data_IF_344736182160
#
_entry.id   IF_344736182160
#
_cell.length_a   1.000
_cell.length_b   1.000
_cell.length_c   1.000
_cell.angle_alpha   90.00
_cell.angle_beta   90.00
_cell.angle_gamma   90.00
#
_symmetry.space_group_name_H-M   'P 1'
#
loop_
_entity.id
_entity.type
_entity.pdbx_description
1 polymer ?
#
# COMPACT_ATOMS: atom_id res chain seq x y z
N UNK A 1 -6.48 -17.52 -15.24
CA UNK A 1 -6.84 -18.55 -14.21
C UNK A 1 -8.10 -18.34 -14.41
N UNK A 2 -9.26 -19.71 -13.99
CA UNK A 2 -10.17 -19.50 -14.22
C UNK A 2 -10.61 -19.77 -12.15
N UNK A 3 -11.81 -19.18 -11.62
CA UNK A 3 -12.01 -19.24 -10.21
C UNK A 3 -13.62 -18.63 -9.94
N UNK A 4 -14.20 -20.15 -10.17
CA UNK A 4 -15.89 -19.99 -9.74
C UNK A 4 -16.34 -19.14 -11.17
N UNK A 5 -15.88 -19.46 -12.45
CA UNK A 5 -16.53 -19.07 -13.28
C UNK A 5 -16.19 -17.49 -13.68
N UNK A 6 -15.49 -16.95 -12.77
CA UNK A 6 -14.82 -16.01 -12.60
C UNK A 6 -12.99 -16.36 -13.60
N UNK A 7 -12.90 -15.36 -14.81
CA UNK A 7 -11.66 -15.52 -15.47
C UNK A 7 -10.91 -14.06 -14.39
N UNK A 8 -9.30 -15.01 -14.21
CA UNK A 8 -8.19 -13.56 -13.32
C UNK A 8 -7.33 -13.75 -14.19
N UNK A 9 -6.72 -12.83 -15.09
CA UNK A 9 -5.72 -12.03 -15.59
C UNK A 9 -4.80 -11.50 -15.61
N UNK A 10 -3.29 -11.90 -15.52
CA UNK A 10 -2.42 -10.92 -15.58
C UNK A 10 -2.23 -9.99 -16.34
N UNK A 11 -1.56 -9.18 -16.50
CA UNK A 11 -1.11 -8.48 -17.38
C UNK A 11 -0.19 -8.48 -18.29
N UNK A 12 0.75 -9.46 -17.89
CA UNK A 12 1.18 -10.35 -18.54
C UNK A 12 1.86 -11.63 -18.57
N UNK A 13 2.17 -12.62 -19.73
CA UNK A 13 1.91 -13.89 -19.40
C UNK A 13 3.86 -14.16 -18.39
N UNK A 14 2.97 -14.91 -17.50
CA UNK A 14 4.41 -15.09 -16.42
C UNK A 14 4.17 -16.92 -16.30
N UNK A 15 4.91 -17.48 -16.41
CA UNK A 15 5.36 -19.35 -16.17
C UNK A 15 5.12 -18.72 -14.07
N UNK A 16 6.17 -19.96 -13.47
CA UNK A 16 5.92 -19.98 -12.36
C UNK A 16 6.82 -18.41 -11.81
N UNK A 17 6.21 -18.27 -10.63
CA UNK A 17 6.72 -16.78 -9.81
C UNK A 17 7.04 -17.64 -8.39
N UNK A 18 8.16 -16.76 -7.83
CA UNK A 18 7.85 -16.59 -6.56
C UNK A 18 6.96 -15.85 -5.45
N UNK A 19 7.25 -15.92 -4.31
CA UNK A 19 6.56 -15.42 -3.54
C UNK A 19 6.97 -13.78 -3.97
N UNK A 20 8.25 -13.99 -4.19
CA UNK A 20 8.47 -12.07 -4.28
C UNK A 20 8.15 -11.86 -5.71
N UNK A 21 8.28 -13.03 -6.57
CA UNK A 21 8.09 -12.48 -7.99
C UNK A 21 6.38 -11.80 -8.05
N UNK A 22 5.60 -12.75 -7.46
CA UNK A 22 4.64 -12.16 -7.41
C UNK A 22 4.24 -10.56 -6.75
N UNK A 23 4.83 -10.25 -6.06
CA UNK A 23 4.82 -8.78 -5.63
C UNK A 23 5.48 -7.97 -6.14
N UNK A 24 6.43 -8.14 -6.75
CA UNK A 24 7.75 -7.27 -7.75
C UNK A 24 6.77 -7.40 -9.16
N UNK A 25 6.38 -8.23 -9.65
CA UNK A 25 5.69 -8.28 -11.26
C UNK A 25 4.04 -8.11 -10.82
N UNK A 26 3.68 -7.94 -9.57
CA UNK A 26 2.24 -7.66 -9.21
C UNK A 26 1.17 -8.70 -10.39
N UNK A 27 1.45 -9.85 -9.92
CA UNK A 27 0.61 -11.05 -10.57
C UNK A 27 -0.64 -11.37 -9.47
N UNK A 28 -1.43 -11.22 -10.43
CA UNK A 28 -3.34 -11.06 -9.82
C UNK A 28 -3.67 -12.43 -9.70
N UNK A 29 -3.07 -13.02 -10.67
CA UNK A 29 -2.82 -14.86 -10.58
C UNK A 29 -2.58 -15.36 -9.21
N UNK A 30 -1.16 -14.89 -9.23
CA UNK A 30 0.03 -15.50 -7.84
C UNK A 30 -1.14 -15.00 -7.10
N UNK A 31 -1.80 -13.46 -6.83
CA UNK A 31 -2.38 -13.20 -5.43
C UNK A 31 -3.52 -14.03 -5.45
N UNK A 32 -4.15 -14.45 -6.21
CA UNK A 32 -5.44 -14.97 -6.59
C UNK A 32 -5.24 -16.41 -5.78
N UNK A 33 -4.20 -17.37 -6.38
CA UNK A 33 -3.74 -18.70 -5.89
C UNK A 33 -3.49 -18.15 -4.34
N UNK A 34 -2.81 -17.40 -3.95
CA UNK A 34 -1.89 -17.20 -2.24
C UNK A 34 -3.62 -17.04 -1.60
N UNK A 35 -4.23 -16.14 -1.95
CA UNK A 35 -5.90 -16.35 -1.39
C UNK A 35 -6.18 -16.91 -0.93
N UNK A 36 -6.93 -17.80 -2.51
CA UNK A 36 -7.17 -19.17 -1.64
C UNK A 36 -6.58 -20.26 -0.94
N UNK A 37 -5.60 -20.31 -1.00
CA UNK A 37 -4.27 -20.82 0.18
C UNK A 37 -4.68 -20.44 1.58
N UNK A 38 -4.62 -19.42 1.82
CA UNK A 38 -4.50 -18.57 2.59
C UNK A 38 -6.02 -18.54 3.62
N UNK A 39 -7.17 -18.79 2.69
CA UNK A 39 -8.26 -18.47 2.97
C UNK A 39 -8.80 -17.53 3.51
N UNK A 40 -10.09 -17.56 3.64
CA UNK A 40 -11.39 -16.03 3.55
C UNK A 40 -11.06 -15.59 5.15
N UNK A 41 -10.84 -16.67 6.64
CA UNK A 41 -11.32 -16.24 7.51
C UNK A 41 -9.59 -15.35 8.15
N UNK A 42 -8.70 -16.07 7.13
CA UNK A 42 -7.40 -15.42 7.48
C UNK A 42 -6.96 -13.85 6.85
N UNK A 43 -7.57 -13.92 5.66
CA UNK A 43 -7.30 -12.92 4.84
C UNK A 43 -8.02 -12.01 5.62
N UNK A 44 -9.35 -11.83 6.02
CA UNK A 44 -10.11 -11.00 7.02
C UNK A 44 -9.61 -10.65 8.00
N UNK A 45 -9.00 -11.96 8.80
CA UNK A 45 -8.15 -11.40 9.93
C UNK A 45 -6.25 -10.25 9.65
N UNK A 46 -5.76 -10.81 8.47
CA UNK A 46 -4.73 -9.83 8.35
C UNK A 46 -5.42 -8.49 7.83
N UNK A 47 -6.53 -8.29 6.89
CA UNK A 47 -7.22 -7.37 6.37
C UNK A 47 -7.52 -6.15 8.06
N UNK A 48 -8.43 -6.82 8.70
CA UNK A 48 -8.70 -5.94 9.96
C UNK A 48 -7.46 -5.92 10.68
N UNK A 49 -6.26 -6.24 10.79
CA UNK A 49 -4.63 -6.27 11.91
C UNK A 49 -4.10 -5.10 11.05
N UNK A 50 -4.40 -4.98 9.57
CA UNK A 50 -3.65 -3.94 9.25
C UNK A 50 -4.77 -2.25 9.55
N UNK A 51 -5.65 -2.49 10.07
CA UNK A 51 -6.33 -1.58 10.12
C UNK A 51 -7.79 -1.43 8.98
N UNK A 52 -7.71 -1.68 7.99
CA UNK A 52 -8.77 -2.08 7.03
C UNK A 52 -9.83 -2.20 7.83
N UNK A 53 -11.06 -1.64 7.24
CA UNK A 53 -12.63 -1.52 7.46
C UNK A 53 -12.79 -1.18 8.81
N UNK A 54 -12.05 -0.24 9.53
CA UNK A 54 -12.08 0.16 10.64
C UNK A 54 -11.54 2.04 10.59
N UNK A 55 -12.08 2.56 11.46
CA UNK A 55 -11.62 3.97 11.19
C UNK A 55 -10.08 3.94 11.83
N UNK A 56 -9.35 4.83 11.43
CA UNK A 56 -8.27 4.98 12.02
C UNK A 56 -7.98 5.73 13.32
N UNK A 57 -8.54 6.13 13.67
CA UNK A 57 -8.52 6.97 15.14
C UNK A 57 -7.96 8.50 15.17
N UNK A 58 -7.77 9.50 13.35
CA UNK A 58 -7.24 10.43 13.06
C UNK A 58 -8.47 11.50 13.98
N UNK A 59 -9.29 11.36 14.08
CA UNK A 59 -10.03 11.91 14.77
C UNK A 59 -10.78 13.62 13.69
N UNK A 60 -10.33 13.08 12.33
CA UNK A 60 -10.99 14.20 11.52
C UNK A 60 -12.49 13.58 11.06
N UNK A 61 -13.40 14.87 10.75
CA UNK A 61 -14.27 14.79 10.76
C UNK A 61 -14.65 14.46 9.31
N UNK A 62 -15.55 13.29 9.32
CA UNK A 62 -16.23 12.16 7.73
C UNK A 62 -15.14 11.40 7.37
N UNK A 63 -14.37 10.86 8.76
CA UNK A 63 -13.55 9.52 8.45
C UNK A 63 -14.34 8.66 7.96
N UNK A 64 -14.08 7.74 6.92
CA UNK A 64 -14.83 6.35 6.47
C UNK A 64 -13.73 5.58 6.88
N UNK A 65 -15.04 4.10 6.72
CA UNK A 65 -13.86 3.19 7.56
C UNK A 65 -13.40 2.46 6.52
N UNK A 66 -13.72 2.39 5.16
CA UNK A 66 -13.81 1.77 3.87
C UNK A 66 -15.09 0.71 4.00
N UNK A 67 -14.82 0.05 2.91
CA UNK A 67 -15.75 -1.33 2.77
C UNK A 67 -14.35 -2.62 2.65
N UNK A 68 -15.46 -3.72 3.58
CA UNK A 68 -14.50 -4.98 3.40
C UNK A 68 -15.09 -5.81 4.04
N UNK A 69 -15.50 -7.06 3.07
CA UNK A 69 -16.52 -8.20 2.85
C UNK A 69 -16.49 -8.90 4.23
N UNK A 70 -17.62 -9.26 4.79
CA UNK A 70 -17.38 -10.00 6.19
C UNK A 70 -17.24 -11.49 5.82
N UNK A 71 -16.01 -12.14 6.11
CA UNK A 71 -16.72 -13.85 5.31
C UNK A 71 -17.63 -14.22 6.09
N UNK A 72 -18.23 -13.88 7.15
CA UNK A 72 -19.26 -14.69 7.65
C UNK A 72 -20.90 -13.68 6.93
N UNK A 73 -20.62 -13.34 5.99
CA UNK A 73 -21.90 -12.34 5.42
C UNK A 73 -22.61 -13.09 3.97
N UNK A 74 -23.73 -12.70 3.70
CA UNK A 74 -24.28 -13.91 2.78
C UNK A 74 -23.58 -13.50 1.43
N UNK A 75 -23.21 -12.66 1.20
CA UNK A 75 -22.44 -12.14 0.19
C UNK A 75 -20.99 -12.38 -0.09
N UNK A 76 -20.55 -12.88 0.90
CA UNK A 76 -19.18 -13.59 0.31
C UNK A 76 -19.22 -14.84 -0.34
N UNK A 77 -18.73 -14.56 -1.42
CA UNK A 77 -18.23 -15.61 -2.50
C UNK A 77 -16.88 -16.76 -2.60
N UNK A 78 -17.06 -17.61 -3.12
CA UNK A 78 -15.50 -17.95 -3.22
C UNK A 78 -14.54 -17.55 -3.76
N UNK A 79 -15.04 -16.05 -4.44
CA UNK A 79 -13.86 -15.10 -5.29
C UNK A 79 -13.50 -14.42 -4.51
N UNK A 80 -14.34 -13.78 -3.70
CA UNK A 80 -14.35 -12.64 -2.56
C UNK A 80 -13.11 -12.52 -2.30
N UNK A 81 -11.93 -14.03 -1.06
CA UNK A 81 -10.75 -13.56 -0.89
C UNK A 81 -9.84 -13.62 -1.69
N UNK A 82 -9.92 -14.11 -2.80
CA UNK A 82 -9.14 -14.45 -4.06
C UNK A 82 -8.92 -12.94 -4.61
N UNK A 83 -9.58 -12.48 -4.83
CA UNK A 83 -9.99 -11.25 -5.82
C UNK A 83 -10.10 -9.87 -4.80
N UNK A 84 -9.98 -10.11 -3.34
CA UNK A 84 -9.08 -8.71 -2.21
C UNK A 84 -7.82 -8.67 -2.30
N UNK A 85 -7.18 -10.04 -2.30
CA UNK A 85 -5.61 -10.56 -2.67
C UNK A 85 -4.95 -9.78 -3.77
N UNK A 86 -5.56 -9.08 -4.60
CA UNK A 86 -5.59 -8.15 -6.02
C UNK A 86 -6.09 -7.18 -5.69
N UNK A 87 -6.81 -6.86 -4.59
CA UNK A 87 -7.01 -5.31 -4.70
C UNK A 87 -8.70 -4.95 -5.03
N UNK A 88 -9.59 -6.17 -5.66
CA UNK A 88 -11.02 -5.86 -5.89
C UNK A 88 -11.88 -6.60 -5.03
N UNK A 89 -12.69 -6.22 -5.13
CA UNK A 89 -13.66 -6.15 -4.24
C UNK A 89 -13.65 -5.77 -2.80
N UNK A 90 -12.57 -4.54 -2.28
CA UNK A 90 -12.44 -3.81 -1.29
C UNK A 90 -12.25 -2.41 -1.48
N UNK A 91 -12.47 -1.82 -0.72
CA UNK A 91 -12.50 -0.57 -0.46
C UNK A 91 -11.76 -0.05 0.35
N UNK A 92 -10.77 0.90 0.66
CA UNK A 92 -9.44 1.69 1.28
C UNK A 92 -9.20 3.01 0.89
N UNK A 93 -9.36 3.45 2.40
CA UNK A 93 -8.92 5.16 2.48
C UNK A 93 -7.73 5.25 2.10
N UNK A 94 -7.30 6.71 1.67
CA UNK A 94 -5.61 6.48 1.42
C UNK A 94 -5.06 6.84 3.01
N UNK A 95 -5.90 7.12 3.83
CA UNK A 95 -4.79 7.45 4.98
C UNK A 95 -5.05 5.71 5.56
N UNK A 96 -5.79 4.93 5.36
CA UNK A 96 -6.01 3.61 5.68
C UNK A 96 -3.86 2.80 4.87
N UNK A 97 -4.74 3.21 3.97
CA UNK A 97 -3.28 2.80 2.96
C UNK A 97 -2.10 3.12 3.68
N UNK A 98 -1.52 4.58 3.53
CA UNK A 98 -0.57 4.96 4.06
C UNK A 98 -0.20 4.61 5.65
N UNK A 99 -1.03 4.49 6.25
CA UNK A 99 -0.91 4.21 7.42
C UNK A 99 -0.46 2.82 7.62
N UNK A 100 -0.81 1.68 6.75
CA UNK A 100 -0.33 0.37 6.83
C UNK A 100 1.49 0.59 5.86
N UNK A 101 1.92 1.19 5.15
CA UNK A 101 2.82 1.50 4.90
C UNK A 101 4.01 2.05 5.77
N UNK A 102 3.51 3.01 6.23
CA UNK A 102 3.63 3.62 7.55
C UNK A 102 4.57 2.44 9.03
N UNK A 103 3.55 1.35 8.82
CA UNK A 103 3.72 0.50 9.63
C UNK A 103 4.66 -0.53 9.23
N UNK A 104 4.94 -0.69 8.12
CA UNK A 104 5.62 -1.42 7.32
C UNK A 104 7.35 -0.65 7.40
N UNK A 105 7.02 0.45 7.31
CA UNK A 105 8.75 1.22 7.32
C UNK A 105 9.40 1.71 8.37
N UNK A 106 8.25 1.37 9.98
CA UNK A 106 8.72 1.69 11.34
C UNK A 106 8.64 0.37 11.82
N UNK A 107 8.82 -0.43 10.98
CA UNK A 107 9.09 -2.09 12.06
C UNK A 107 7.94 -3.04 12.23
N UNK A 108 6.56 -2.60 11.76
CA UNK A 108 5.68 -3.17 11.86
C UNK A 108 4.76 -2.41 12.60
N UNK A 109 4.55 -1.65 13.46
CA UNK A 109 4.03 -0.73 14.37
C UNK A 109 2.91 0.32 13.90
N UNK A 110 1.77 -0.20 13.98
CA UNK A 110 0.20 0.55 13.54
C UNK A 110 0.18 1.45 14.39
N UNK A 111 0.09 2.67 14.12
CA UNK A 111 -0.11 4.12 14.62
C UNK A 111 -1.16 5.00 14.66
N UNK A 112 -1.84 5.44 15.30
CA UNK A 112 -2.85 6.45 15.58
C UNK A 112 -2.36 7.46 14.46
N UNK A 113 -2.98 7.65 13.62
CA UNK A 113 -2.88 8.86 12.37
C UNK A 113 -2.94 10.61 13.66
N UNK A 114 -1.86 10.96 13.38
CA UNK A 114 -2.30 12.02 13.81
C UNK A 114 -2.44 13.65 13.67
N UNK A 115 -2.81 14.83 13.05
CA UNK A 115 -2.94 15.92 13.07
C UNK A 115 -2.74 16.76 13.04
N UNK A 116 -3.22 16.65 14.69
CA UNK A 116 -2.63 18.15 15.81
C UNK A 116 -1.82 17.58 16.54
N UNK A 117 -0.57 18.27 16.59
CA UNK A 117 0.83 18.27 18.02
C UNK A 117 0.15 18.11 19.37
N UNK A 118 -0.12 19.65 19.48
CA UNK A 118 -0.61 20.67 20.59
C UNK A 118 -1.62 21.67 20.58
N UNK A 119 -2.14 21.67 21.12
CA UNK A 119 -3.20 22.87 21.61
C UNK A 119 -2.06 23.83 22.50
N UNK A 120 -2.34 25.13 22.14
CA UNK A 120 -1.61 26.44 22.82
C UNK A 120 -3.04 27.03 23.07
N UNK A 121 -2.24 27.84 24.38
CA UNK A 121 -3.41 29.47 24.45
C UNK A 121 -3.05 30.35 23.63
N UNK A 122 -3.10 31.74 23.72
CA UNK A 122 -3.48 33.01 22.64
C UNK A 122 -1.54 33.58 23.31
N UNK A 123 -1.04 32.82 24.23
CA UNK A 123 0.23 33.18 24.71
C UNK A 123 1.50 32.08 24.15
N UNK A 124 1.04 31.09 22.98
CA UNK A 124 1.71 29.95 22.80
C UNK A 124 2.02 29.21 23.97
N UNK A 125 0.99 28.80 25.24
CA UNK A 125 1.73 28.40 25.90
C UNK A 125 0.87 26.53 25.61
N UNK A 126 1.43 25.58 25.84
CA UNK A 126 0.91 24.19 25.92
C UNK A 126 -0.31 24.01 26.90
N UNK A 127 -1.37 24.14 26.27
CA UNK A 127 -2.95 23.59 26.87
C UNK A 127 -2.60 21.78 26.65
N UNK A 128 -2.51 21.25 25.85
CA UNK A 128 -1.78 19.79 25.74
C UNK A 128 -1.18 19.53 24.70
N UNK A 129 -0.24 18.32 25.00
CA UNK A 129 0.51 18.21 23.74
C UNK A 129 -0.40 16.19 23.50
N UNK A 130 -0.31 16.26 22.69
CA UNK A 130 -0.33 14.73 21.93
C UNK A 130 1.02 13.87 21.63
N UNK A 131 0.92 12.41 22.32
CA UNK A 131 1.99 12.12 21.77
C UNK A 131 1.95 10.90 21.47
N UNK A 132 2.38 10.55 20.28
CA UNK A 132 2.58 9.65 19.51
C UNK A 132 1.67 7.91 19.69
N UNK A 133 0.75 7.20 19.41
CA UNK A 133 0.27 6.24 20.35
C UNK A 133 0.18 5.38 19.54
N UNK A 134 0.58 4.02 20.15
CA UNK A 134 1.12 2.96 19.06
C UNK A 134 -0.62 1.93 19.09
N UNK A 135 -1.24 1.62 18.30
CA UNK A 135 -2.16 0.84 18.38
C UNK A 135 -2.17 -0.73 18.16
N UNK A 136 -1.26 -1.40 17.32
CA UNK A 136 -0.57 -2.74 17.52
C UNK A 136 0.61 -3.02 17.03
N UNK A 137 0.85 -4.00 17.13
CA UNK A 137 2.30 -4.51 16.10
C UNK A 137 1.49 -5.58 15.00
N UNK A 138 1.50 -5.15 13.81
CA UNK A 138 1.14 -6.02 12.48
C UNK A 138 1.29 -7.14 12.26
N UNK A 139 3.09 -7.28 12.29
CA UNK A 139 3.97 -8.41 12.17
C UNK A 139 4.66 -8.33 12.84
N UNK A 140 5.68 -9.92 13.24
CA UNK A 140 7.33 -9.54 13.60
C UNK A 140 8.18 -8.63 12.80
N UNK A 141 9.06 -8.60 13.22
CA UNK A 141 10.11 -7.45 12.95
C UNK A 141 11.07 -8.08 11.66
N UNK A 142 11.06 -9.34 11.55
CA UNK A 142 11.94 -10.30 10.88
C UNK A 142 10.68 -10.21 9.41
N UNK A 143 9.51 -10.54 9.35
CA UNK A 143 8.44 -10.57 8.53
C UNK A 143 8.18 -9.30 7.74
N UNK A 144 8.33 -8.22 8.58
CA UNK A 144 8.03 -7.07 8.31
C UNK A 144 9.66 -6.59 7.05
N UNK A 145 10.55 -7.40 7.42
CA UNK A 145 12.23 -6.69 6.80
C UNK A 145 12.19 -7.21 5.94
N UNK A 146 11.79 -8.79 5.87
CA UNK A 146 11.43 -9.49 4.52
C UNK A 146 10.13 -8.52 3.17
N UNK A 147 9.34 -8.13 3.53
CA UNK A 147 8.40 -7.80 2.91
C UNK A 147 8.90 -5.96 2.64
N UNK A 148 9.30 -5.62 3.10
CA UNK A 148 10.33 -4.04 3.05
C UNK A 148 11.38 -4.97 1.88
N UNK A 149 11.97 -5.48 1.97
CA UNK A 149 13.27 -6.00 0.79
C UNK A 149 12.05 -6.46 -0.30
N UNK A 150 11.22 -6.94 -0.56
CA UNK A 150 10.39 -7.47 -1.54
C UNK A 150 9.88 -6.48 -1.83
N UNK A 151 9.33 -4.84 -1.36
CA UNK A 151 8.73 -3.72 -2.17
C UNK A 151 9.95 -3.32 -2.49
N UNK A 152 11.14 -3.30 -1.81
CA UNK A 152 12.16 -2.38 -2.34
C UNK A 152 12.72 -2.62 -4.50
N UNK A 153 12.58 -4.32 -4.17
CA UNK A 153 12.47 -4.79 -5.28
C UNK A 153 11.77 -4.32 -6.79
N UNK A 154 10.47 -4.39 -6.45
CA UNK A 154 9.54 -3.79 -6.99
C UNK A 154 10.11 -2.44 -7.63
N UNK A 155 11.18 -1.58 -7.02
CA UNK A 155 11.19 -0.28 -7.60
C UNK A 155 12.44 -0.62 -8.20
N UNK A 156 13.04 -1.49 -7.33
CA UNK A 156 14.48 -1.60 -8.33
C UNK A 156 14.41 -2.50 -10.07
N UNK A 157 13.77 -3.07 -9.75
CA UNK A 157 13.09 -3.62 -11.14
C UNK A 157 12.46 -4.29 -11.89
N UNK A 158 10.40 -4.21 -10.43
CA UNK A 158 9.50 -4.50 -10.51
C UNK A 158 8.60 -3.69 -11.67
N UNK A 159 7.45 -3.12 -11.41
CA UNK A 159 6.66 -2.51 -11.79
C UNK A 159 6.88 -0.87 -11.20
N UNK A 160 7.55 -1.02 -10.24
CA UNK A 160 7.48 0.47 -9.68
C UNK A 160 9.08 1.48 -9.91
N UNK A 161 9.68 0.97 -11.45
CA UNK A 161 11.03 1.52 -11.21
C UNK A 161 10.93 2.88 -11.45
N UNK A 162 10.39 3.34 -12.07
CA UNK A 162 9.95 5.14 -12.40
C UNK A 162 9.73 5.84 -10.96
N UNK A 163 9.90 5.45 -9.67
CA UNK A 163 9.50 5.73 -8.59
C UNK A 163 11.23 5.92 -7.80
N UNK A 164 12.09 5.28 -8.53
CA UNK A 164 13.14 5.46 -8.01
C UNK A 164 13.90 7.09 -7.59
N UNK A 165 14.17 7.45 -6.48
CA UNK A 165 15.27 8.58 -6.37
C UNK A 165 16.71 8.44 -6.24
N UNK A 166 17.62 9.28 -7.02
CA UNK A 166 18.62 8.98 -6.83
C UNK A 166 19.57 9.34 -5.72
N UNK A 167 20.18 8.32 -5.10
CA UNK A 167 21.01 8.40 -3.93
C UNK A 167 20.38 8.00 -2.64
N UNK A 168 18.74 7.41 -2.77
CA UNK A 168 18.09 7.01 -2.07
C UNK A 168 17.33 5.32 -2.09
N UNK A 169 17.92 4.84 -0.88
CA UNK A 169 16.67 3.29 -1.62
C UNK A 169 14.82 3.72 -1.31
N UNK A 170 14.35 2.82 -2.09
CA UNK A 170 12.95 3.23 -2.06
C UNK A 170 11.82 1.91 -1.87
N UNK A 171 11.01 1.54 -1.38
CA UNK A 171 10.58 0.56 -1.22
C UNK A 171 8.80 0.98 -1.52
N UNK A 172 8.36 0.52 -2.31
CA UNK A 172 6.76 0.96 -2.35
C UNK A 172 6.26 0.09 -3.58
N UNK A 173 4.97 -0.12 -3.70
CA UNK A 173 3.78 -0.22 -4.83
C UNK A 173 3.11 -0.12 -5.69
N UNK A 174 3.05 0.03 -7.03
CA UNK A 174 2.32 0.23 -8.00
C UNK A 174 0.71 -0.54 -7.41
N UNK A 175 -0.64 0.69 -7.68
CA UNK A 175 -2.13 0.02 -7.51
C UNK A 175 -2.77 0.14 -9.01
N UNK A 176 -3.41 -0.09 -9.30
CA UNK A 176 -4.09 0.35 -10.91
C UNK A 176 -5.67 -0.84 -10.71
N UNK A 177 -6.49 0.63 -10.05
CA UNK A 177 -7.62 -0.23 -9.79
C UNK A 177 -8.54 -0.07 -10.78
N UNK A 178 -9.41 -0.77 -11.59
CA UNK A 178 -10.82 -0.18 -12.24
C UNK A 178 -12.29 0.27 -11.26
N UNK A 179 -12.89 1.47 -11.79
CA UNK A 179 -13.59 1.94 -11.02
C UNK A 179 -14.35 0.98 -11.04
N UNK A 180 -15.65 1.03 -10.26
CA UNK A 180 -17.08 0.60 -10.35
C UNK A 180 -18.06 1.55 -10.48
N UNK A 181 -18.86 1.30 -11.47
CA UNK A 181 -20.11 1.69 -11.76
C UNK A 181 -21.21 1.37 -10.89
N UNK A 182 -21.81 2.00 -10.00
CA UNK A 182 -22.55 1.55 -9.18
C UNK A 182 -24.02 1.90 -9.58
N UNK A 183 -24.44 2.35 -10.78
CA UNK A 183 -25.94 2.25 -11.21
C UNK A 183 -25.56 1.08 -12.10
N UNK A 184 -24.90 0.70 -12.65
CA UNK A 184 -24.90 -0.85 -13.70
C UNK A 184 -24.41 -1.78 -13.22
N UNK A 185 -23.57 -1.52 -12.13
CA UNK A 185 -22.94 -3.19 -10.90
C UNK A 185 -21.75 -3.41 -11.72
N UNK A 186 -21.01 -2.37 -12.30
CA UNK A 186 -20.08 -2.98 -13.60
C UNK A 186 -18.58 -2.38 -13.61
N UNK A 187 -17.61 -2.70 -13.61
CA UNK A 187 -16.11 -2.18 -13.31
C UNK A 187 -16.11 -1.44 -14.97
N UNK A 188 -15.62 -0.42 -14.71
CA UNK A 188 -15.41 0.55 -15.95
C UNK A 188 -14.22 0.55 -16.78
N UNK A 189 -14.36 0.81 -18.02
CA UNK A 189 -12.94 1.57 -18.74
C UNK A 189 -11.90 2.61 -17.80
N UNK A 190 -12.49 3.14 -16.49
CA UNK A 190 -11.70 4.84 -15.74
C UNK A 190 -10.74 3.63 -14.72
N UNK A 191 -9.71 4.35 -14.02
CA UNK A 191 -8.79 3.73 -13.27
C UNK A 191 -8.36 4.91 -12.37
N UNK A 192 -8.47 4.40 -11.13
CA UNK A 192 -7.71 4.72 -9.98
C UNK A 192 -5.78 4.64 -9.99
N UNK A 193 -4.81 5.24 -10.48
CA UNK A 193 -3.91 5.19 -10.58
C UNK A 193 -2.94 5.83 -9.69
N UNK A 194 -2.47 4.95 -8.62
CA UNK A 194 -1.79 4.72 -7.15
C UNK A 194 0.04 4.09 -7.28
N UNK A 195 0.57 4.80 -6.35
CA UNK A 195 1.73 4.15 -6.06
C UNK A 195 1.76 4.45 -4.53
N UNK A 196 2.21 3.82 -2.89
CA UNK A 196 2.33 3.94 -1.75
C UNK A 196 3.73 3.44 -1.86
N UNK A 197 4.94 4.23 -1.45
CA UNK A 197 6.06 4.00 -0.45
C UNK A 197 6.56 4.71 0.19
N UNK A 198 7.97 4.55 0.92
CA UNK A 198 8.31 4.83 1.82
C UNK A 198 10.14 4.84 1.20
N UNK A 199 10.54 6.34 2.02
CA UNK A 199 12.06 6.79 1.10
C UNK A 199 12.67 6.98 3.01
N UNK A 200 14.37 6.85 3.00
CA UNK A 200 14.91 5.76 2.59
C UNK A 200 14.10 4.49 2.85
N UNK A 201 14.41 3.82 2.11
CA UNK A 201 13.83 2.23 2.81
C UNK A 201 14.12 1.30 3.49
N UNK A 202 15.79 1.34 4.03
CA UNK A 202 16.60 1.14 5.00
C UNK A 202 16.86 2.09 6.67
N UNK A 203 16.45 3.47 6.60
CA UNK A 203 16.06 4.12 7.44
C UNK A 203 14.71 4.85 7.36
N UNK A 204 13.46 4.48 7.05
CA UNK A 204 12.42 5.32 6.25
C UNK A 204 11.97 6.62 7.43
N UNK A 205 12.16 7.80 7.26
CA UNK A 205 11.60 9.02 7.24
C UNK A 205 10.12 9.62 6.85
N UNK A 206 9.77 9.40 5.51
CA UNK A 206 8.60 9.43 4.95
C UNK A 206 8.20 8.35 3.97
N UNK A 207 6.49 8.31 4.00
CA UNK A 207 5.74 7.80 3.80
C UNK A 207 4.90 8.11 2.62
N UNK A 208 4.80 8.30 1.17
CA UNK A 208 4.23 9.04 0.32
C UNK A 208 2.88 8.08 -0.20
N UNK A 209 1.51 8.59 -0.51
CA UNK A 209 0.63 8.27 -1.44
C UNK A 209 0.62 8.74 -2.33
N UNK A 210 0.28 8.55 -3.92
CA UNK A 210 0.17 9.13 -4.90
C UNK A 210 -0.95 8.26 -5.14
N UNK A 211 -2.22 9.58 -5.46
CA UNK A 211 -3.12 8.79 -6.10
C UNK A 211 -4.16 9.84 -7.14
N UNK A 212 -3.85 9.22 -8.67
CA UNK A 212 -4.28 9.92 -9.48
C UNK A 212 -5.74 9.43 -10.26
N UNK A 213 -7.26 10.12 -9.66
CA UNK A 213 -8.24 9.61 -10.45
C UNK A 213 -8.49 9.59 -11.92
N UNK A 214 -8.97 8.96 -12.78
CA UNK A 214 -9.17 8.41 -13.75
C UNK A 214 -8.38 9.75 -14.90
N UNK A 215 -6.85 9.14 -15.04
CA UNK A 215 -6.04 9.78 -15.87
C UNK A 215 -6.48 9.98 -17.05
N UNK A 216 -5.99 10.70 -18.07
CA UNK A 216 -6.43 10.90 -19.64
C UNK A 216 -5.45 10.37 -20.52
N UNK A 217 -4.22 10.08 -20.03
CA UNK A 217 -2.96 9.98 -20.87
C UNK A 217 -2.34 8.32 -20.09
N UNK A 218 -2.51 6.92 -20.44
CA UNK A 218 -2.57 6.09 -20.42
C UNK A 218 -3.46 5.71 -18.50
N UNK A 219 -3.04 4.84 -18.05
CA UNK A 219 -3.97 4.27 -16.89
C UNK A 219 -2.85 3.42 -16.19
N UNK A 220 -1.20 3.24 -16.52
CA UNK A 220 -0.51 2.46 -15.56
C UNK A 220 0.07 3.10 -14.24
N UNK A 221 0.09 2.87 -13.17
CA UNK A 221 0.41 3.25 -11.90
C UNK A 221 1.95 3.55 -12.32
N UNK A 222 2.70 2.84 -13.27
CA UNK A 222 4.25 2.74 -13.24
C UNK A 222 4.39 3.93 -13.78
N UNK A 223 3.74 4.46 -14.88
CA UNK A 223 4.00 5.28 -15.90
C UNK A 223 3.36 6.95 -15.28
N UNK A 224 2.27 6.84 -14.54
CA UNK A 224 1.78 8.31 -13.91
C UNK A 224 1.48 8.12 -12.85
N UNK A 225 1.89 7.30 -11.76
CA UNK A 225 1.70 7.89 -9.88
C UNK A 225 3.43 7.69 -9.74
N UNK A 226 4.41 6.96 -10.40
CA UNK A 226 5.64 6.51 -9.78
C UNK A 226 6.27 7.62 -9.97
N UNK A 227 6.45 8.16 -11.13
CA UNK A 227 7.59 9.73 -11.32
C UNK A 227 6.98 10.86 -10.57
N UNK A 228 5.64 10.94 -10.16
CA UNK A 228 4.91 11.82 -9.12
C UNK A 228 5.54 11.70 -7.80
N UNK A 229 5.62 10.56 -7.44
CA UNK A 229 5.98 10.32 -6.38
C UNK A 229 7.74 10.55 -6.04
N UNK A 230 8.59 9.72 -6.71
CA UNK A 230 9.87 10.29 -7.43
C UNK A 230 10.26 11.92 -7.00
N UNK A 231 9.31 12.65 -7.56
CA UNK A 231 9.59 13.89 -7.83
C UNK A 231 9.31 14.54 -6.32
N UNK A 232 8.14 13.95 -5.27
CA UNK A 232 7.37 14.52 -4.48
C UNK A 232 8.46 14.07 -3.04
N UNK A 233 9.24 12.94 -3.42
CA UNK A 233 10.07 12.03 -2.27
C UNK A 233 11.55 13.00 -3.03
N UNK A 234 11.80 12.97 -3.60
CA UNK A 234 13.30 13.86 -3.87
C UNK A 234 13.46 15.51 -3.75
N UNK A 235 12.23 16.14 -3.53
CA UNK A 235 12.00 17.58 -2.99
C UNK A 235 12.30 17.34 -1.33
N UNK A 236 11.21 16.51 -1.25
CA UNK A 236 10.94 16.47 0.35
C UNK A 236 12.25 15.98 1.07
N UNK A 237 13.42 14.76 0.42
CA UNK A 237 14.63 14.31 1.37
C UNK A 237 15.30 15.62 1.25
N UNK A 238 15.36 16.91 0.24
CA UNK A 238 16.32 17.60 0.25
C UNK A 238 15.48 18.82 0.75
N UNK A 239 14.47 18.98 1.22
CA UNK A 239 13.89 19.98 2.36
C UNK A 239 14.21 19.17 3.37
N UNK A 240 14.40 18.52 4.09
CA UNK A 240 14.31 17.57 5.21
C UNK A 240 16.13 17.37 5.31
N UNK A 241 16.88 17.90 4.69
CA UNK A 241 18.28 17.59 4.56
C UNK A 241 18.31 16.25 5.56
N UNK A 242 17.95 14.68 4.49
CA UNK A 242 18.10 13.68 4.74
C UNK A 242 19.25 13.45 4.17
N UNK A 243 20.47 12.33 4.97
CA UNK A 243 21.74 12.40 3.66
C UNK A 243 21.15 11.47 2.90
N UNK A 244 21.99 11.55 1.50
CA UNK A 244 21.82 10.51 0.39
C UNK A 244 22.98 9.72 1.47
N UNK A 245 22.56 8.32 1.17
CA UNK A 245 23.55 7.26 1.38
C UNK A 245 24.03 6.52 0.05
N UNK A 246 25.60 6.45 -0.01
CA UNK A 246 25.82 5.60 -1.52
C UNK A 246 25.43 4.36 -1.10
N UNK A 247 24.88 3.98 -2.32
CA UNK A 247 23.92 2.60 -2.75
C UNK A 247 24.74 1.54 -3.06
N UNK A 248 26.09 2.03 -3.46
CA UNK A 248 26.84 0.64 -3.58
C UNK A 248 27.69 -0.66 -2.47
N UNK A 249 26.65 -1.01 -1.57
CA UNK A 249 26.84 -1.89 -0.70
C UNK A 249 25.64 -2.99 -0.39
N UNK A 250 25.10 -2.85 -1.41
CA UNK A 250 23.89 -3.61 -1.93
C UNK A 250 23.83 -4.72 -2.50
N UNK A 251 25.25 -5.12 -3.00
CA UNK A 251 25.03 -6.39 -3.50
C UNK A 251 24.50 -7.62 -2.80
N UNK A 252 23.18 -7.86 -3.11
CA UNK A 252 22.44 -9.12 -2.63
C UNK A 252 23.07 -9.84 -3.17
N UNK A 253 23.72 -11.20 -2.47
CA UNK A 253 24.74 -12.71 -3.22
C UNK A 253 23.43 -12.85 -3.89
N UNK A 254 23.61 -13.36 -5.07
CA UNK A 254 22.83 -13.95 -6.00
C UNK A 254 22.64 -15.52 -5.53
#
# INVERSE_FOLDING_TARGET
>A
MIADDVEINDHEKYSYLTLEGILVYSSNIGFAKLGMKIGRNKIYEWARRTGFGSLTGSMMPGEMRGLLPNPNSKEWSFVTGPIMCYGQGVAVTGLQIVNLYSAIANGGLLMEPRFVKSLTDMENKPICEYEPRVIRRIASEEIINTVRIMLEKVVMYGTGTLAKVEGYTVAGKTGTAQKLDTNIKKYTNKYISSFCGFIPSNNPELTILVVIDEPKKGYWASEIACPVFSNIAKDAMNYLEIQKKSIHNYAYNK
#
